data_IF_997435574568
#
_entry.id   IF_997435574568
#
_cell.length_a   1.000
_cell.length_b   1.000
_cell.length_c   1.000
_cell.angle_alpha   90.00
_cell.angle_beta   90.00
_cell.angle_gamma   90.00
#
_symmetry.space_group_name_H-M   'P 1'
#
loop_
_entity.id
_entity.type
_entity.pdbx_description
1 polymer ?
#
# COMPACT_ATOMS: atom_id res chain seq x y z
N UNK A 1 26.31 -4.64 17.81
CA UNK A 1 24.84 -4.99 17.28
C UNK A 1 24.56 -4.42 15.85
N UNK A 2 25.17 -5.24 14.85
CA UNK A 2 24.81 -4.72 12.99
C UNK A 2 23.30 -4.41 13.32
N UNK A 3 22.86 -3.34 12.85
CA UNK A 3 21.22 -3.22 12.54
C UNK A 3 20.72 -4.50 11.57
N UNK A 4 19.65 -4.96 11.74
CA UNK A 4 18.82 -5.90 10.57
C UNK A 4 19.32 -5.10 9.41
N UNK A 5 19.49 -6.04 8.49
CA UNK A 5 19.43 -5.68 7.03
C UNK A 5 17.83 -5.13 6.68
N UNK A 6 17.83 -3.94 6.05
CA UNK A 6 16.68 -3.37 5.55
C UNK A 6 16.22 -4.19 4.63
N UNK A 7 15.20 -5.05 4.76
CA UNK A 7 14.82 -5.31 2.96
C UNK A 7 14.76 -4.78 1.95
N UNK A 8 15.50 -4.91 0.97
CA UNK A 8 15.34 -4.05 -0.18
C UNK A 8 13.91 -3.79 -0.58
N UNK A 9 13.92 -2.91 -1.20
CA UNK A 9 11.93 -2.47 -1.58
C UNK A 9 11.60 -3.79 -2.84
N UNK A 10 10.74 -4.47 -2.38
CA UNK A 10 10.04 -5.73 -3.53
C UNK A 10 9.59 -4.85 -5.04
N UNK A 11 9.13 -3.36 -4.83
CA UNK A 11 8.81 -2.77 -5.54
C UNK A 11 9.20 -1.24 -5.61
N UNK A 12 9.23 0.13 -6.43
CA UNK A 12 9.51 0.86 -6.30
C UNK A 12 8.28 1.61 -5.56
N UNK A 13 8.53 2.63 -5.37
CA UNK A 13 7.62 4.04 -4.98
C UNK A 13 6.36 4.30 -5.98
N UNK A 14 6.95 4.65 -6.92
CA UNK A 14 6.01 4.96 -7.98
C UNK A 14 5.23 4.08 -8.73
N UNK A 15 5.47 2.47 -8.46
CA UNK A 15 4.77 1.88 -9.18
C UNK A 15 3.54 1.02 -8.35
N UNK A 16 4.10 1.27 -6.90
CA UNK A 16 3.38 1.05 -5.64
C UNK A 16 2.18 2.18 -5.56
N UNK A 17 2.78 3.38 -5.81
CA UNK A 17 1.40 4.65 -5.82
C UNK A 17 0.72 4.68 -7.32
N UNK A 18 0.87 3.65 -8.20
CA UNK A 18 -0.21 3.69 -9.55
C UNK A 18 -1.08 2.68 -9.11
N UNK A 19 -0.15 1.91 -8.64
CA UNK A 19 -1.59 0.71 -7.89
C UNK A 19 -2.67 1.26 -6.59
N UNK A 20 -1.81 1.93 -5.59
CA UNK A 20 -2.64 2.81 -4.68
C UNK A 20 -3.90 3.72 -5.35
N UNK A 21 -3.35 4.21 -6.14
CA UNK A 21 -4.41 5.48 -6.88
C UNK A 21 -5.52 4.45 -7.49
N UNK A 22 -5.42 3.29 -7.99
CA UNK A 22 -6.36 2.21 -8.84
C UNK A 22 -7.15 1.71 -7.40
N UNK A 23 -6.79 1.58 -6.13
CA UNK A 23 -7.56 1.20 -4.67
C UNK A 23 -8.38 2.01 -4.36
N UNK A 24 -7.72 3.52 -4.50
CA UNK A 24 -8.15 4.82 -3.95
C UNK A 24 -9.89 5.12 -4.30
N UNK A 25 -9.38 4.77 -6.34
CA UNK A 25 -10.66 5.17 -7.13
C UNK A 25 -11.55 3.65 -6.65
N UNK A 26 -11.57 2.84 -6.38
CA UNK A 26 -12.26 1.26 -5.72
C UNK A 26 -13.09 2.26 -4.23
N UNK A 27 -12.21 2.64 -3.82
CA UNK A 27 -12.43 2.97 -2.23
C UNK A 27 -13.71 4.22 -2.29
N UNK A 28 -13.46 5.25 -3.43
CA UNK A 28 -13.94 6.22 -3.90
C UNK A 28 -15.64 5.53 -4.26
N UNK A 29 -15.39 4.59 -5.33
CA UNK A 29 -16.73 4.39 -6.06
C UNK A 29 -17.70 3.20 -5.07
N UNK A 30 -17.10 2.16 -4.17
CA UNK A 30 -18.06 1.21 -3.56
C UNK A 30 -18.78 1.92 -2.24
N UNK A 31 -20.02 1.29 -2.22
CA UNK A 31 -21.01 1.46 -0.69
C UNK A 31 -20.38 0.48 0.11
N UNK A 32 -19.59 -0.58 0.12
CA UNK A 32 -19.30 -1.56 1.08
C UNK A 32 -18.51 -1.26 1.16
N UNK A 33 -18.64 -1.31 2.66
CA UNK A 33 -17.81 -0.96 3.64
C UNK A 33 -16.63 -2.14 4.20
N UNK A 34 -16.81 -3.07 4.04
CA UNK A 34 -15.70 -4.35 3.67
C UNK A 34 -14.91 -4.19 3.04
N UNK A 35 -15.34 -3.89 2.02
CA UNK A 35 -14.17 -3.81 0.41
C UNK A 35 -13.65 -2.05 1.19
N UNK A 36 -14.19 -1.14 1.32
CA UNK A 36 -13.16 0.14 1.76
C UNK A 36 -12.68 -0.30 2.72
N UNK A 37 -12.39 -1.16 4.12
CA UNK A 37 -11.64 -1.75 4.62
C UNK A 37 -10.36 -2.25 3.96
N UNK A 38 -10.94 -3.13 2.83
CA UNK A 38 -10.02 -3.93 2.08
C UNK A 38 -9.20 -2.98 1.16
N UNK A 39 -9.62 -2.09 1.12
CA UNK A 39 -8.70 -1.58 0.16
C UNK A 39 -7.33 -0.53 0.38
N UNK A 40 -8.03 -0.07 1.70
CA UNK A 40 -6.90 0.29 2.76
C UNK A 40 -5.78 -0.53 3.23
N UNK A 41 -6.60 -1.56 3.64
CA UNK A 41 -5.55 -2.62 4.03
C UNK A 41 -4.61 -3.04 2.93
N UNK A 42 -4.69 -2.86 1.60
CA UNK A 42 -4.20 -3.57 0.48
C UNK A 42 -3.05 -2.32 0.15
N UNK A 43 -4.03 -1.16 0.22
CA UNK A 43 -2.74 -0.20 0.07
C UNK A 43 -1.64 0.03 1.14
N UNK A 44 -1.69 -0.51 2.46
CA UNK A 44 -0.48 -0.10 3.39
C UNK A 44 0.06 -1.42 3.15
N UNK A 45 -0.29 -2.75 2.77
CA UNK A 45 0.96 -3.75 1.98
C UNK A 45 1.74 -2.79 1.10
N UNK A 46 1.50 -2.43 0.21
CA UNK A 46 2.00 -1.83 -0.94
C UNK A 46 3.10 -0.56 -0.39
N UNK A 47 2.82 -0.08 0.49
CA UNK A 47 3.19 1.04 1.09
C UNK A 47 4.18 0.38 1.92
N UNK A 48 4.00 -0.83 2.67
CA UNK A 48 5.11 -1.66 3.31
C UNK A 48 5.87 -2.90 2.37
N UNK A 49 5.35 -3.03 1.34
CA UNK A 49 6.73 -3.73 0.67
C UNK A 49 7.10 -2.01 -0.60
N UNK A 50 7.10 -0.91 -0.59
CA UNK A 50 7.88 -0.17 -0.94
C UNK A 50 8.65 1.05 -0.11
N UNK A 51 8.38 0.67 1.08
CA UNK A 51 9.31 1.54 2.16
C UNK A 51 8.62 3.05 2.07
N UNK A 52 7.16 2.85 2.10
CA UNK A 52 7.02 4.24 2.95
C UNK A 52 5.70 4.05 3.60
N UNK A 53 5.80 5.04 4.30
CA UNK A 53 5.01 5.33 5.39
C UNK A 53 3.20 4.67 5.17
N UNK A 54 2.78 3.95 6.57
CA UNK A 54 1.61 3.49 6.30
C UNK A 54 0.80 4.99 6.69
N UNK A 55 -0.50 4.89 6.01
CA UNK A 55 -1.53 6.06 6.29
C UNK A 55 -2.46 5.82 7.09
#
# INVERSE_FOLDING_TARGET
MKPPATAKPVISAEDANKIIKFLSAGYSTTSDAEARAEFNRLANELRKASGQKLQ
#
